data_IF_090878238604
#
_entry.id   IF_090878238604
#
_cell.length_a   1.000
_cell.length_b   1.000
_cell.length_c   1.000
_cell.angle_alpha   90.00
_cell.angle_beta   90.00
_cell.angle_gamma   90.00
#
_symmetry.space_group_name_H-M   'P 1'
#
loop_
_entity.id
_entity.type
_entity.pdbx_description
1 polymer ?
#
# COMPACT_ATOMS: atom_id res chain seq x y z
N UNK A 1 -25.85 3.31 -11.90
CA UNK A 1 -26.10 1.96 -10.29
C UNK A 1 -25.34 1.28 -10.61
N UNK A 2 -24.16 1.47 -9.58
CA UNK A 2 -23.00 1.05 -10.35
C UNK A 2 -22.54 -0.26 -9.19
N UNK A 3 -22.53 -1.31 -10.76
CA UNK A 3 -22.09 -2.68 -9.96
C UNK A 3 -20.75 -2.88 -9.48
N UNK A 4 -20.40 -2.21 -8.90
CA UNK A 4 -19.03 -2.22 -7.79
C UNK A 4 -19.31 -3.15 -6.37
N UNK A 5 -20.90 -3.23 -6.11
CA UNK A 5 -21.62 -4.08 -4.71
C UNK A 5 -21.78 -5.68 -5.29
N UNK A 6 -21.38 -6.08 -6.32
CA UNK A 6 -22.21 -7.59 -6.46
C UNK A 6 -21.02 -8.52 -7.04
N UNK A 7 -19.75 -8.14 -6.89
CA UNK A 7 -18.45 -9.00 -6.74
C UNK A 7 -18.18 -9.03 -5.56
N UNK A 8 -18.74 -8.31 -4.16
CA UNK A 8 -18.34 -8.55 -2.80
C UNK A 8 -18.58 -9.53 -2.37
N UNK A 9 -19.73 -10.61 -2.87
CA UNK A 9 -20.29 -11.55 -2.42
C UNK A 9 -19.46 -12.79 -3.24
N UNK A 10 -18.81 -12.55 -4.09
CA UNK A 10 -17.98 -13.58 -4.57
C UNK A 10 -15.98 -13.77 -4.16
N UNK A 11 -15.76 -12.91 -3.24
CA UNK A 11 -14.65 -12.62 -2.59
C UNK A 11 -14.25 -12.32 -1.22
N UNK A 12 -14.07 -13.49 -0.31
CA UNK A 12 -13.73 -13.72 0.46
C UNK A 12 -12.22 -13.71 0.69
N UNK A 13 -11.33 -13.48 -0.12
CA UNK A 13 -9.95 -12.85 0.00
C UNK A 13 -9.60 -12.43 1.19
N UNK A 14 -8.10 -12.97 1.93
CA UNK A 14 -7.68 -12.64 2.91
C UNK A 14 -6.98 -11.54 2.39
N UNK A 15 -7.22 -10.50 3.44
CA UNK A 15 -7.08 -9.04 3.21
C UNK A 15 -6.11 -8.52 4.34
N UNK A 16 -5.22 -7.96 4.10
CA UNK A 16 -4.08 -7.08 5.30
C UNK A 16 -4.45 -5.66 5.35
N UNK A 17 -4.78 -5.24 6.50
CA UNK A 17 -5.19 -3.55 6.30
C UNK A 17 -3.65 -3.01 7.33
N UNK A 18 -3.31 -1.76 6.56
CA UNK A 18 -1.54 -1.22 6.94
C UNK A 18 -2.31 0.15 7.59
N UNK A 19 -1.48 0.65 8.29
CA UNK A 19 -1.45 2.50 8.14
C UNK A 19 -0.08 2.86 7.86
N UNK A 20 0.04 3.29 7.10
CA UNK A 20 1.59 3.88 6.08
C UNK A 20 1.71 5.25 6.65
N UNK A 21 2.83 5.72 8.12
CA UNK A 21 3.77 6.31 8.09
C UNK A 21 4.59 6.97 6.80
N UNK A 22 4.73 8.44 6.42
CA UNK A 22 5.62 8.86 6.22
C UNK A 22 7.25 8.67 6.60
N UNK A 23 7.97 8.33 5.79
CA UNK A 23 9.61 7.83 5.88
C UNK A 23 9.83 8.75 6.67
N UNK A 24 10.11 10.05 6.14
CA UNK A 24 11.03 10.81 6.64
C UNK A 24 10.07 12.20 7.72
N UNK A 25 8.87 12.07 8.01
CA UNK A 25 8.19 12.92 8.93
C UNK A 25 7.27 12.07 9.52
N UNK A 26 7.46 11.69 11.38
CA UNK A 26 6.52 10.91 11.81
C UNK A 26 5.18 11.82 12.38
N UNK A 27 4.24 12.53 11.52
CA UNK A 27 3.31 13.88 11.69
C UNK A 27 2.09 12.88 10.88
N UNK A 28 0.96 13.00 11.52
CA UNK A 28 -0.45 12.81 11.33
C UNK A 28 -0.87 13.69 10.01
N UNK A 29 -1.47 13.74 9.40
CA UNK A 29 -2.98 12.00 9.15
C UNK A 29 -1.44 11.29 8.43
N UNK A 30 -1.86 9.83 9.48
CA UNK A 30 -1.17 9.20 8.36
C UNK A 30 -2.80 8.47 7.25
N UNK A 31 -1.80 7.60 6.07
CA UNK A 31 -3.01 7.12 5.30
C UNK A 31 -3.36 6.00 5.50
N UNK A 32 -4.35 5.12 5.47
CA UNK A 32 -5.39 3.88 5.75
C UNK A 32 -4.77 3.29 4.50
N UNK A 33 -4.54 2.05 4.57
CA UNK A 33 -4.47 0.91 3.20
C UNK A 33 -4.85 -0.31 3.01
N UNK A 34 -5.09 -1.07 2.44
CA UNK A 34 -4.63 -2.52 2.45
C UNK A 34 -4.76 -3.24 1.11
N UNK A 35 -4.31 -4.40 1.58
CA UNK A 35 -4.10 -5.14 0.16
C UNK A 35 -4.95 -6.64 0.46
N UNK A 36 -5.24 -6.74 -0.79
CA UNK A 36 -6.12 -7.87 -0.87
C UNK A 36 -5.77 -8.88 -1.70
N UNK A 37 -5.96 -9.84 -1.16
CA UNK A 37 -5.34 -11.51 -2.36
C UNK A 37 -6.27 -11.27 -3.66
N UNK A 38 -5.80 -11.04 -4.58
CA UNK A 38 -6.10 -11.23 -6.00
C UNK A 38 -6.12 -12.59 -6.08
N UNK A 39 -7.04 -13.24 -6.66
CA UNK A 39 -7.18 -14.36 -7.24
C UNK A 39 -5.74 -15.72 -6.36
N UNK A 40 -5.78 -16.36 -7.30
CA UNK A 40 -4.06 -17.52 -6.28
C UNK A 40 -3.00 -16.74 -5.97
N UNK A 41 -2.30 -15.40 -6.09
CA UNK A 41 -1.46 -15.25 -6.02
C UNK A 41 -0.52 -15.96 -4.74
N UNK A 42 0.56 -16.82 -5.42
CA UNK A 42 1.35 -17.40 -4.33
C UNK A 42 2.33 -16.27 -4.04
N UNK A 43 2.80 -15.19 -3.93
CA UNK A 43 3.32 -14.49 -3.77
C UNK A 43 3.18 -13.15 -2.75
N UNK A 44 1.81 -13.31 -2.39
CA UNK A 44 0.72 -12.79 -1.72
C UNK A 44 1.41 -13.15 0.33
N UNK A 45 1.63 -14.14 0.50
CA UNK A 45 1.68 -14.70 1.81
C UNK A 45 3.26 -14.22 1.94
N UNK A 46 4.24 -14.41 0.97
CA UNK A 46 5.63 -14.05 1.21
C UNK A 46 5.58 -12.41 1.51
N UNK A 47 4.62 -11.54 0.67
CA UNK A 47 4.74 -9.97 0.16
C UNK A 47 3.92 -9.67 1.81
N UNK A 48 3.12 -10.44 2.75
CA UNK A 48 2.43 -9.45 3.89
C UNK A 48 2.68 -10.63 5.09
N UNK A 49 3.25 -11.89 4.83
CA UNK A 49 3.50 -12.34 6.29
C UNK A 49 4.94 -11.98 6.83
N UNK A 50 5.68 -11.13 6.40
CA UNK A 50 6.65 -10.04 6.79
C UNK A 50 6.30 -9.05 8.09
N UNK A 51 5.34 -8.44 7.45
CA UNK A 51 4.29 -7.37 8.02
C UNK A 51 3.18 -7.99 9.82
N UNK A 52 3.41 -9.31 10.05
CA UNK A 52 2.64 -9.89 10.64
C UNK A 52 3.18 -9.22 12.38
N UNK A 53 4.30 -9.80 12.18
CA UNK A 53 5.26 -9.30 13.29
C UNK A 53 5.39 -7.60 13.71
N UNK A 54 5.20 -7.78 14.79
CA UNK A 54 4.96 -5.95 14.87
C UNK A 54 6.82 -5.99 16.20
N UNK A 55 7.48 -4.61 14.93
CA UNK A 55 8.69 -4.21 15.23
C UNK A 55 8.96 -2.81 16.00
N UNK A 56 9.37 -2.43 16.96
CA UNK A 56 9.30 -1.20 17.39
C UNK A 56 10.27 -0.27 16.27
N UNK A 57 9.34 0.96 15.97
CA UNK A 57 9.62 1.91 15.25
C UNK A 57 8.95 1.73 13.52
N UNK A 58 8.42 0.33 14.21
CA UNK A 58 7.68 -0.10 12.31
C UNK A 58 8.76 -0.92 11.71
N UNK A 59 7.70 -0.54 10.29
CA UNK A 59 8.49 -1.75 9.12
C UNK A 59 8.66 -0.74 8.18
N UNK A 60 9.85 -0.61 7.55
CA UNK A 60 10.17 0.18 6.54
C UNK A 60 9.75 -0.74 5.32
N UNK A 61 8.92 -0.30 4.33
CA UNK A 61 8.18 -0.73 3.19
C UNK A 61 8.46 -0.05 1.73
N UNK A 62 8.20 -0.73 0.62
CA UNK A 62 7.81 -0.08 -0.53
C UNK A 62 6.46 -0.63 -0.84
N UNK A 63 5.91 0.05 -1.30
CA UNK A 63 4.26 -0.04 -1.71
C UNK A 63 4.19 0.38 -2.92
N UNK A 64 3.21 -0.11 -3.78
CA UNK A 64 2.59 -0.21 -5.16
C UNK A 64 1.16 -0.04 -5.04
N UNK A 65 0.23 1.75 -4.90
CA UNK A 65 -1.07 1.21 -4.73
C UNK A 65 -1.70 2.21 -5.79
N UNK A 66 -3.18 2.18 -5.59
CA UNK A 66 -4.20 3.05 -6.30
C UNK A 66 -4.45 4.50 -5.21
N UNK A 67 -4.11 5.47 -5.37
CA UNK A 67 -5.08 6.58 -4.24
C UNK A 67 -6.60 6.83 -4.46
N UNK A 68 -7.03 6.49 -3.55
CA UNK A 68 -8.72 6.84 -3.40
C UNK A 68 -9.01 7.50 -2.69
N UNK A 69 -10.05 8.64 -2.72
CA UNK A 69 -10.45 9.38 -1.44
C UNK A 69 -11.92 8.83 -1.30
N UNK A 70 -12.45 8.66 0.08
CA UNK A 70 -13.86 7.80 0.39
C UNK A 70 -14.68 8.83 0.71
N UNK A 71 -15.54 9.05 -0.11
CA UNK A 71 -16.78 9.97 -0.15
C UNK A 71 -16.78 11.28 -0.85
N UNK A 72 -17.40 12.29 -1.13
CA UNK A 72 -17.83 13.56 -2.05
C UNK A 72 -16.93 15.04 -0.70
N UNK A 73 -16.22 15.54 -1.13
CA UNK A 73 -15.65 16.75 -0.31
C UNK A 73 -14.10 16.34 0.43
N UNK A 74 -14.86 16.48 1.45
CA UNK A 74 -13.36 16.48 2.31
C UNK A 74 -13.11 15.30 3.05
N UNK A 75 -13.38 14.17 2.00
CA UNK A 75 -13.17 12.71 2.26
C UNK A 75 -11.99 12.44 2.85
N UNK A 76 -11.59 11.06 3.27
CA UNK A 76 -10.16 10.22 4.31
C UNK A 76 -9.30 9.97 2.75
N UNK A 77 -8.91 10.18 2.51
CA UNK A 77 -7.56 9.43 1.40
C UNK A 77 -7.70 8.44 1.85
N UNK A 78 -7.12 7.09 1.01
CA UNK A 78 -6.90 5.64 1.68
C UNK A 78 -5.98 5.58 0.35
N UNK A 79 -5.02 4.18 0.04
CA UNK A 79 -4.49 3.32 -0.61
C UNK A 79 -5.03 2.06 -0.87
N UNK A 80 -4.81 1.95 -1.71
CA UNK A 80 -5.68 0.45 -2.61
C UNK A 80 -4.00 -0.32 -2.91
N UNK A 81 -3.36 -1.43 -1.90
CA UNK A 81 -2.41 -1.39 -2.25
C UNK A 81 -2.53 -2.84 -3.52
N UNK A 82 -1.46 -2.73 -3.88
CA UNK A 82 -1.23 -3.61 -5.19
C UNK A 82 0.04 -4.56 -5.39
N UNK A 83 0.81 -3.87 -4.16
CA UNK A 83 1.78 -4.59 -3.70
C UNK A 83 2.93 -4.17 -2.57
N UNK A 84 2.97 -4.99 -1.91
CA UNK A 84 3.91 -3.95 -0.42
C UNK A 84 5.38 -5.23 -0.32
N UNK A 85 6.21 -4.71 0.06
CA UNK A 85 7.18 -5.19 0.17
C UNK A 85 8.26 -4.12 1.28
N UNK A 86 8.77 -5.15 2.25
CA UNK A 86 10.34 -4.44 2.96
C UNK A 86 11.03 -4.04 2.75
N UNK A 87 11.59 -2.99 2.73
CA UNK A 87 12.55 -2.43 2.46
C UNK A 87 13.49 -1.95 3.72
N UNK A 88 15.00 -1.71 2.91
CA UNK A 88 15.83 -1.30 3.81
C UNK A 88 16.20 0.02 3.39
N UNK A 89 17.14 1.01 4.03
CA UNK A 89 17.76 2.33 3.63
C UNK A 89 18.40 2.26 2.28
N UNK A 90 19.38 0.43 1.96
CA UNK A 90 19.88 0.69 0.58
C UNK A 90 18.77 0.95 -0.48
N UNK A 91 17.76 0.10 -0.20
CA UNK A 91 16.58 0.22 -1.17
C UNK A 91 16.37 1.56 -1.15
N UNK A 92 15.97 2.74 -0.06
CA UNK A 92 15.67 4.11 -0.11
C UNK A 92 17.03 4.70 -1.29
N UNK A 93 18.08 4.43 -0.81
CA UNK A 93 18.87 5.35 -1.52
C UNK A 93 19.09 4.73 -2.88
N UNK A 94 18.41 3.60 -3.13
CA UNK A 94 18.89 2.86 -4.68
C UNK A 94 17.94 3.75 -5.53
N UNK A 95 16.76 3.66 -4.98
CA UNK A 95 15.67 4.28 -5.86
C UNK A 95 15.81 6.17 -5.36
N UNK A 96 16.36 7.16 -4.73
CA UNK A 96 16.59 8.33 -4.74
C UNK A 96 17.75 8.64 -5.99
N UNK A 97 18.49 7.64 -5.88
CA UNK A 97 19.30 8.11 -7.18
C UNK A 97 18.54 7.56 -8.50
N UNK A 98 17.61 7.24 -8.85
CA UNK A 98 17.06 7.03 -9.55
C UNK A 98 16.11 7.72 -9.80
N UNK A 99 16.40 9.38 -10.41
CA UNK A 99 15.35 10.48 -10.70
C UNK A 99 15.14 10.65 -12.21
N UNK A 100 14.19 10.38 -13.21
CA UNK A 100 13.60 10.22 -13.79
C UNK A 100 13.32 11.75 -14.26
N UNK A 101 13.95 12.44 -14.81
CA UNK A 101 13.32 14.13 -15.13
C UNK A 101 13.42 13.93 -16.76
N UNK A 102 12.45 14.21 -17.06
CA UNK A 102 11.94 14.61 -18.47
C UNK A 102 12.72 13.68 -19.69
N UNK A 103 12.67 13.01 -21.26
CA UNK A 103 12.88 13.39 -22.15
C UNK A 103 11.60 14.17 -23.07
N UNK A 104 11.19 15.36 -23.14
CA UNK A 104 10.17 15.80 -24.46
C UNK A 104 9.81 15.24 -25.43
N UNK A 105 8.74 14.77 -25.82
CA UNK A 105 8.11 14.86 -26.82
C UNK A 105 6.75 14.88 -26.77
#
# INVERSE_FOLDING_TARGET
>A
MDSWHEDAERGKGRKQNFVLHDLYHDKPPYIDSSFLLSGQSKVWDADTTTFLTRRDGGIMCRAIGQMKKEGCGRGKWYINLLSIWEATWDDVHAVAGIYAKDSHW
#
